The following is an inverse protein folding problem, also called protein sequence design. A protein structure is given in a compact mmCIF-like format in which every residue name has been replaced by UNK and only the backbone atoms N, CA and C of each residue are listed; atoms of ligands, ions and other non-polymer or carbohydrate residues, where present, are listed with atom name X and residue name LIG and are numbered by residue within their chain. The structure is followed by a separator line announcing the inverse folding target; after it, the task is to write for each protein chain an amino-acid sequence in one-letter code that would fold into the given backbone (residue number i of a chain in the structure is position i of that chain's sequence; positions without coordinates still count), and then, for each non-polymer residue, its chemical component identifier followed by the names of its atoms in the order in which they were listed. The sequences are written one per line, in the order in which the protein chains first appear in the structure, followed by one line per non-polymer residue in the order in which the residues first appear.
data_IF_292508738291
#
_entry.id   IF_292508738291
#
_cell.length_a   1.000
_cell.length_b   1.000
_cell.length_c   1.000
_cell.angle_alpha   90.00
_cell.angle_beta   90.00
_cell.angle_gamma   90.00
#
_symmetry.space_group_name_H-M   'P 1'
#
loop_
_entity.id
_entity.type
_entity.pdbx_description
1 polymer ?
#
# COMPACT_ATOMS: atom_id res chain seq x y z
N UNK A 1 -33.44 29.31 -7.30
CA UNK A 1 -33.13 27.50 -6.95
C UNK A 1 -32.57 27.20 -6.70
N UNK A 2 -31.89 27.04 -5.53
CA UNK A 2 -30.96 26.73 -4.89
C UNK A 2 -31.12 25.28 -5.07
N UNK A 3 -29.50 24.88 -5.55
CA UNK A 3 -29.29 23.93 -5.49
C UNK A 3 -28.57 22.92 -4.04
N UNK A 4 -28.51 21.78 -3.69
CA UNK A 4 -28.08 20.47 -2.71
C UNK A 4 -27.11 21.03 -2.15
N UNK A 5 -26.90 21.29 -1.00
CA UNK A 5 -25.34 21.99 -0.63
C UNK A 5 -24.48 20.35 -0.26
N UNK A 6 -23.20 20.21 -0.78
CA UNK A 6 -22.05 19.09 -0.24
C UNK A 6 -22.18 18.47 0.85
N UNK A 7 -22.17 17.28 1.23
CA UNK A 7 -22.03 16.67 2.47
C UNK A 7 -20.44 17.16 3.11
N UNK A 8 -20.81 17.91 4.03
CA UNK A 8 -18.58 17.86 4.73
C UNK A 8 -18.40 16.05 4.86
N UNK A 9 -16.97 16.02 4.85
CA UNK A 9 -16.18 14.65 5.42
C UNK A 9 -16.86 14.71 6.73
N UNK A 10 -17.12 13.63 6.82
CA UNK A 10 -17.26 13.05 8.40
C UNK A 10 -16.16 12.63 8.27
N UNK A 11 -15.14 12.69 9.30
CA UNK A 11 -13.89 12.18 9.91
C UNK A 11 -13.89 11.23 10.98
N UNK A 12 -14.49 10.29 10.53
CA UNK A 12 -13.93 9.16 11.41
C UNK A 12 -12.65 8.31 12.11
N UNK A 13 -12.33 8.95 13.36
CA UNK A 13 -11.52 8.89 13.83
C UNK A 13 -11.92 6.96 14.61
N UNK A 14 -10.81 6.28 14.02
CA UNK A 14 -11.15 4.85 14.60
C UNK A 14 -10.63 5.04 16.01
N UNK A 15 -11.41 3.66 17.22
CA UNK A 15 -10.89 3.73 18.76
C UNK A 15 -9.50 2.90 18.58
N UNK A 16 -8.46 3.43 18.66
CA UNK A 16 -7.16 3.48 18.97
C UNK A 16 -6.84 4.21 19.42
N UNK A 17 -7.32 5.53 19.72
CA UNK A 17 -7.40 6.86 20.99
C UNK A 17 -7.46 6.48 22.03
N UNK A 18 -8.02 5.16 22.56
CA UNK A 18 -8.76 4.94 24.37
C UNK A 18 -7.69 4.42 24.94
N UNK A 19 -6.26 4.57 24.22
CA UNK A 19 -5.17 4.21 25.76
C UNK A 19 -4.13 5.56 26.50
N UNK A 20 -4.62 6.11 25.96
CA UNK A 20 -3.29 7.47 26.17
C UNK A 20 -4.28 8.92 27.09
N UNK A 21 -5.35 8.31 27.63
CA UNK A 21 -5.52 9.12 28.48
C UNK A 21 -5.07 8.90 30.15
N UNK A 22 -4.34 9.36 30.53
CA UNK A 22 -4.12 10.00 32.17
C UNK A 22 -2.59 10.09 32.09
N UNK A 23 -2.40 11.85 32.30
CA UNK A 23 -1.23 12.48 32.71
C UNK A 23 -1.53 13.87 32.50
N UNK A 24 -2.06 14.45 33.66
CA UNK A 24 -2.14 15.91 33.50
C UNK A 24 -1.28 16.60 34.84
N UNK A 25 -0.26 17.56 34.21
CA UNK A 25 0.69 18.28 35.75
C UNK A 25 1.26 18.52 35.32
N UNK A 26 1.07 20.30 35.25
CA UNK A 26 1.94 21.54 34.81
C UNK A 26 2.86 21.87 35.58
N UNK A 27 3.99 20.95 34.89
CA UNK A 27 5.06 21.24 35.43
C UNK A 27 6.09 22.15 34.22
N UNK A 28 7.39 23.15 34.27
CA UNK A 28 8.48 23.42 33.26
C UNK A 28 8.77 22.30 32.52
N UNK A 29 8.73 22.23 31.38
CA UNK A 29 8.77 20.75 30.55
C UNK A 29 10.23 20.32 29.92
N UNK A 30 10.49 19.33 30.68
CA UNK A 30 11.46 19.05 29.76
C UNK A 30 11.03 18.56 28.25
N UNK A 31 11.82 18.73 27.31
CA UNK A 31 11.26 18.75 25.91
C UNK A 31 11.17 17.47 26.04
N UNK A 32 9.60 16.62 25.64
CA UNK A 32 9.49 15.22 25.90
C UNK A 32 9.57 14.69 24.56
N UNK A 33 10.31 13.93 24.29
CA UNK A 33 10.71 13.19 23.30
C UNK A 33 9.86 12.85 22.66
N UNK A 34 9.01 12.87 20.84
CA UNK A 34 7.79 12.26 20.45
C UNK A 34 7.65 10.51 20.97
N UNK A 35 6.45 10.16 21.02
CA UNK A 35 5.86 8.73 21.21
C UNK A 35 6.14 8.11 20.11
N UNK A 36 6.93 7.14 20.29
CA UNK A 36 7.41 6.38 18.28
C UNK A 36 6.14 5.36 18.72
N UNK A 37 5.03 4.83 18.52
CA UNK A 37 4.48 3.39 18.26
C UNK A 37 5.07 2.57 16.69
N UNK A 38 6.02 1.55 17.46
CA UNK A 38 6.15 0.50 15.64
C UNK A 38 6.69 -0.72 16.39
N UNK A 39 6.11 -1.84 15.34
CA UNK A 39 6.07 -3.07 16.03
C UNK A 39 8.01 -3.38 16.80
N UNK A 40 8.30 -4.17 17.42
CA UNK A 40 9.72 -4.81 17.45
C UNK A 40 9.94 -6.18 16.73
N UNK A 41 8.89 -6.80 16.11
CA UNK A 41 9.11 -7.44 15.44
C UNK A 41 8.11 -7.39 13.75
N UNK A 42 8.33 -7.83 12.42
CA UNK A 42 7.59 -8.05 11.53
C UNK A 42 7.74 -9.35 10.65
N UNK A 43 7.53 -9.45 10.13
CA UNK A 43 7.44 -10.69 8.80
C UNK A 43 7.81 -10.74 7.24
N UNK A 44 8.81 -11.12 6.88
CA UNK A 44 8.80 -11.00 5.22
C UNK A 44 8.20 -11.13 4.42
N UNK A 45 7.59 -9.77 4.04
CA UNK A 45 6.48 -9.64 3.31
C UNK A 45 5.04 -8.59 3.62
N UNK A 46 5.07 -8.72 5.23
CA UNK A 46 4.25 -7.91 6.12
C UNK A 46 4.11 -6.39 5.78
N UNK A 47 2.97 -5.87 5.73
CA UNK A 47 3.02 -4.02 6.42
C UNK A 47 3.04 -3.93 7.78
N UNK A 48 3.35 -3.13 8.25
CA UNK A 48 3.33 -2.14 9.40
C UNK A 48 2.61 -1.04 9.21
N UNK A 49 2.08 -1.17 10.92
CA UNK A 49 1.73 0.37 11.13
C UNK A 49 2.97 1.03 12.23
N UNK A 50 3.25 2.39 11.76
CA UNK A 50 4.29 3.54 12.46
C UNK A 50 3.46 4.59 12.77
N UNK A 51 3.28 4.73 14.23
CA UNK A 51 2.36 5.80 14.55
C UNK A 51 3.07 6.99 15.40
N UNK A 52 3.01 8.42 15.56
CA UNK A 52 4.27 9.40 15.83
C UNK A 52 3.24 10.40 16.85
N UNK A 53 3.79 10.67 17.81
CA UNK A 53 2.63 11.82 18.38
C UNK A 53 3.69 12.51 19.22
N UNK A 54 3.04 13.78 19.44
CA UNK A 54 3.88 14.64 20.20
C UNK A 54 3.03 16.13 20.70
N UNK A 55 3.15 16.02 21.80
CA UNK A 55 3.17 16.89 22.59
C UNK A 55 2.48 18.58 21.90
N UNK A 56 4.27 18.77 21.25
CA UNK A 56 4.90 19.98 20.72
C UNK A 56 4.61 19.79 19.52
N UNK A 57 4.54 20.65 18.52
CA UNK A 57 4.60 20.54 17.42
C UNK A 57 5.93 20.58 16.69
N UNK A 58 5.72 19.26 15.39
CA UNK A 58 6.76 18.85 14.93
C UNK A 58 6.79 19.32 13.03
N UNK A 59 7.75 19.40 12.72
CA UNK A 59 8.37 20.03 11.29
C UNK A 59 9.12 19.19 10.92
N UNK A 60 9.34 19.01 9.59
CA UNK A 60 9.99 18.13 8.70
C UNK A 60 10.52 16.40 9.07
N UNK A 61 9.25 15.91 9.21
CA UNK A 61 9.16 14.67 10.26
C UNK A 61 9.56 13.77 8.63
N UNK A 62 10.77 12.84 9.07
CA UNK A 62 10.83 12.16 8.11
C UNK A 62 11.04 10.63 8.24
N UNK A 63 10.32 9.50 8.16
CA UNK A 63 10.86 8.12 8.61
C UNK A 63 11.63 7.85 7.31
N UNK A 64 12.79 6.95 7.59
CA UNK A 64 13.59 6.25 7.02
C UNK A 64 13.40 4.28 7.05
N UNK A 65 13.11 3.45 6.31
CA UNK A 65 12.64 2.21 6.23
C UNK A 65 13.35 1.71 4.93
N UNK A 66 14.47 0.31 4.97
CA UNK A 66 14.27 -0.39 4.09
C UNK A 66 15.17 0.26 2.65
N UNK A 67 16.17 1.67 3.42
CA UNK A 67 16.70 2.54 2.33
C UNK A 67 15.84 3.61 1.81
N UNK A 68 14.77 3.46 1.93
CA UNK A 68 13.67 4.61 1.17
C UNK A 68 13.43 5.82 2.52
N UNK A 69 12.73 6.63 2.17
CA UNK A 69 12.05 7.62 2.85
C UNK A 69 10.84 8.26 2.44
N UNK A 70 10.56 8.88 3.51
CA UNK A 70 8.96 9.48 3.63
C UNK A 70 8.68 10.50 4.49
N UNK A 71 8.59 11.65 4.11
CA UNK A 71 8.17 12.70 4.54
C UNK A 71 7.03 12.93 5.19
N UNK A 72 6.31 12.92 6.55
CA UNK A 72 5.06 13.12 6.64
C UNK A 72 4.65 14.14 6.77
N UNK A 73 3.23 14.55 6.75
CA UNK A 73 2.91 15.83 7.93
C UNK A 73 2.34 15.07 9.00
N UNK A 74 2.66 15.57 9.94
CA UNK A 74 1.73 15.97 10.94
C UNK A 74 0.39 16.77 10.97
N UNK A 75 -0.53 15.65 11.81
CA UNK A 75 -2.19 15.84 11.73
C UNK A 75 -2.04 16.83 13.19
N UNK A 76 -2.92 18.03 13.36
CA UNK A 76 -3.09 18.98 14.75
C UNK A 76 -4.28 18.14 15.65
N UNK A 77 -4.01 17.62 16.51
CA UNK A 77 -4.99 16.85 17.23
C UNK A 77 -4.77 17.01 18.89
N UNK A 78 -5.93 18.17 19.11
CA UNK A 78 -5.86 18.60 20.68
C UNK A 78 -4.62 19.52 20.14
N UNK A 79 -4.29 19.52 21.60
CA UNK A 79 -3.14 20.47 21.93
C UNK A 79 -1.19 19.75 21.08
N UNK A 80 -1.67 18.60 20.44
CA UNK A 80 -0.75 17.72 19.97
C UNK A 80 -0.67 17.73 18.67
N UNK A 81 0.05 17.04 18.29
CA UNK A 81 0.46 16.24 16.28
C UNK A 81 0.22 14.99 17.21
N UNK A 82 0.08 14.15 15.74
CA UNK A 82 -0.04 12.96 15.68
C UNK A 82 0.50 13.20 14.15
N UNK A 83 1.57 11.50 13.31
CA UNK A 83 1.34 10.97 12.13
C UNK A 83 0.90 9.72 12.08
N UNK A 84 0.89 8.94 11.35
CA UNK A 84 0.72 7.57 10.61
C UNK A 84 1.08 7.09 9.57
N UNK A 85 2.15 6.20 9.32
CA UNK A 85 2.43 5.42 8.23
C UNK A 85 2.33 3.54 8.31
N UNK A 86 2.20 3.90 7.11
CA UNK A 86 2.45 2.23 6.56
C UNK A 86 3.31 1.97 5.54
N UNK A 87 4.35 1.33 6.40
CA UNK A 87 5.39 0.60 6.10
C UNK A 87 5.45 -0.80 6.00
N UNK A 88 6.41 -1.60 5.59
CA UNK A 88 6.48 -2.95 5.33
C UNK A 88 8.11 -3.63 4.65
N UNK A 89 7.84 -4.99 3.84
CA UNK A 89 8.92 -5.43 3.38
C UNK A 89 8.34 -5.98 2.39
N UNK A 90 9.16 -6.26 1.32
CA UNK A 90 8.98 -7.03 -0.36
C UNK A 90 9.48 -8.52 0.40
N UNK A 91 8.49 -9.60 -0.41
CA UNK A 91 9.13 -10.76 -0.36
C UNK A 91 10.35 -10.97 -1.52
N UNK A 92 10.44 -10.24 -2.22
CA UNK A 92 11.25 -10.36 -3.28
C UNK A 92 12.68 -9.05 -3.59
N UNK A 93 12.84 -8.63 -2.53
CA UNK A 93 13.83 -7.33 -2.41
C UNK A 93 14.47 -7.21 -0.80
N UNK A 94 13.53 -7.76 0.06
CA UNK A 94 13.99 -7.58 1.54
C UNK A 94 14.22 -8.74 1.93
N UNK A 95 15.24 -8.70 3.03
CA UNK A 95 15.97 -10.04 3.45
C UNK A 95 15.71 -9.95 5.58
N UNK A 96 15.12 -11.58 5.55
CA UNK A 96 15.32 -11.37 7.26
C UNK A 96 16.31 -10.59 8.13
N UNK A 97 16.61 -10.36 9.05
CA UNK A 97 17.06 -9.67 10.17
C UNK A 97 16.74 -8.37 10.71
N UNK A 98 17.72 -7.84 11.40
CA UNK A 98 17.49 -6.76 12.50
C UNK A 98 17.54 -5.58 11.10
N UNK A 99 16.36 -4.46 11.39
CA UNK A 99 16.39 -3.61 10.62
C UNK A 99 16.36 -1.87 11.35
N UNK A 100 16.82 -0.93 11.25
CA UNK A 100 16.76 0.05 11.28
C UNK A 100 15.53 0.84 10.86
N UNK A 101 14.52 1.52 12.26
CA UNK A 101 13.51 2.57 11.28
C UNK A 101 14.29 3.56 12.18
N UNK A 102 14.66 4.71 11.38
CA UNK A 102 14.61 5.89 11.40
C UNK A 102 13.72 6.73 11.20
N UNK A 103 13.58 7.83 12.64
CA UNK A 103 12.57 9.13 12.43
C UNK A 103 13.14 10.74 12.92
N UNK A 104 13.56 11.32 11.42
CA UNK A 104 14.19 12.53 12.01
C UNK A 104 13.16 13.38 12.28
N UNK A 105 13.05 14.54 12.83
CA UNK A 105 12.44 15.97 12.56
C UNK A 105 13.41 16.80 13.51
N UNK A 106 12.18 18.19 12.81
CA UNK A 106 12.84 19.26 14.04
C UNK A 106 11.47 19.84 14.86
N UNK A 107 11.80 20.42 15.74
CA UNK A 107 10.92 21.18 16.59
C UNK A 107 12.14 21.81 17.01
N UNK A 108 10.88 23.28 17.00
CA UNK A 108 11.55 24.66 17.36
C UNK A 108 12.85 25.43 16.72
N UNK A 109 13.31 25.05 15.31
CA UNK A 109 14.67 24.93 14.78
C UNK A 109 15.76 24.03 15.51
N UNK A 110 15.44 22.70 16.56
CA UNK A 110 16.54 22.14 16.84
C UNK A 110 16.45 20.65 15.33
N UNK A 111 17.06 20.11 15.34
CA UNK A 111 16.95 18.75 14.51
C UNK A 111 17.15 17.83 15.20
N UNK A 112 16.95 16.55 15.36
CA UNK A 112 16.95 15.83 16.33
C UNK A 112 16.40 14.12 15.48
N UNK A 113 16.59 13.19 15.70
CA UNK A 113 16.70 11.86 15.90
C UNK A 113 16.11 10.75 16.48
N UNK A 114 15.44 9.73 16.04
CA UNK A 114 15.44 8.50 16.92
C UNK A 114 15.39 6.86 15.79
N UNK A 115 15.59 6.28 16.82
CA UNK A 115 15.73 5.39 15.91
C UNK A 115 15.19 4.10 16.65
N UNK A 116 14.84 2.94 15.93
CA UNK A 116 14.03 1.95 16.28
C UNK A 116 14.78 0.76 15.73
N UNK A 117 14.68 -0.47 16.23
CA UNK A 117 14.83 -1.87 15.95
C UNK A 117 13.68 -2.58 15.64
N UNK A 118 13.44 -2.97 14.40
CA UNK A 118 12.50 -3.83 14.12
C UNK A 118 13.35 -5.30 13.78
N UNK A 119 12.97 -6.35 13.80
CA UNK A 119 13.28 -7.68 13.72
C UNK A 119 12.19 -8.13 12.43
N UNK A 120 12.77 -8.50 11.08
CA UNK A 120 11.90 -8.89 10.21
C UNK A 120 12.38 -10.35 10.11
N UNK A 121 11.45 -11.44 10.58
CA UNK A 121 11.19 -12.75 10.58
C UNK A 121 11.42 -13.17 9.42
N UNK A 122 11.81 -14.66 9.14
CA UNK A 122 11.62 -15.43 7.67
C UNK A 122 9.87 -15.52 7.87
N UNK A 123 9.93 -15.92 6.57
CA UNK A 123 9.06 -16.89 6.29
C UNK A 123 8.85 -17.71 5.31
N UNK A 124 8.46 -18.71 5.68
CA UNK A 124 8.63 -20.00 4.59
C UNK A 124 7.03 -19.89 3.39
N UNK A 125 7.64 -19.57 2.13
CA UNK A 125 6.32 -19.37 1.22
C UNK A 125 5.92 -20.65 0.18
N UNK A 126 5.12 -21.46 0.02
CA UNK A 126 4.32 -22.54 -0.16
C UNK A 126 5.23 -22.01 -1.79
N UNK A 127 4.80 -23.15 -2.75
CA UNK A 127 5.52 -22.75 -4.27
C UNK A 127 3.79 -23.07 -5.03
N UNK A 128 3.81 -22.59 -6.01
CA UNK A 128 2.52 -22.63 -6.72
C UNK A 128 3.05 -23.38 -8.65
N UNK A 129 2.75 -24.21 -8.75
CA UNK A 129 2.97 -24.43 -9.95
C UNK A 129 1.97 -24.15 -10.85
N UNK A 130 2.15 -23.08 -12.20
CA UNK A 130 1.32 -22.88 -12.86
C UNK A 130 1.66 -23.56 -14.51
N UNK A 131 0.76 -23.91 -15.33
CA UNK A 131 0.99 -23.95 -16.27
C UNK A 131 0.20 -22.92 -17.56
N UNK A 132 1.29 -22.28 -18.42
CA UNK A 132 0.69 -20.77 -19.24
C UNK A 132 0.89 -21.21 -20.63
N UNK A 133 0.37 -20.69 -21.83
CA UNK A 133 0.80 -20.58 -22.85
C UNK A 133 2.63 -20.15 -23.05
N UNK A 134 3.33 -20.46 -23.79
CA UNK A 134 4.68 -20.41 -23.86
C UNK A 134 5.10 -18.68 -24.39
N UNK A 135 4.10 -18.38 -25.41
CA UNK A 135 3.75 -16.81 -25.44
C UNK A 135 4.20 -15.62 -23.96
N UNK A 136 3.43 -16.31 -22.93
CA UNK A 136 3.21 -15.56 -21.78
C UNK A 136 4.10 -16.08 -20.96
N UNK A 137 5.20 -16.54 -21.10
CA UNK A 137 6.52 -17.12 -20.38
C UNK A 137 7.84 -16.38 -21.17
N UNK A 138 7.65 -16.61 -22.47
CA UNK A 138 8.76 -16.31 -23.28
C UNK A 138 8.03 -15.49 -24.48
N UNK A 139 7.91 -13.83 -24.22
CA UNK A 139 7.34 -13.31 -25.08
C UNK A 139 7.78 -13.03 -26.95
N UNK A 140 7.41 -12.86 -27.42
CA UNK A 140 7.76 -12.81 -28.67
C UNK A 140 8.42 -11.11 -28.86
N UNK A 141 9.70 -11.37 -29.73
CA UNK A 141 10.13 -9.89 -30.14
C UNK A 141 9.67 -8.53 -30.41
N UNK A 142 8.49 -8.62 -30.87
CA UNK A 142 8.17 -7.81 -31.46
C UNK A 142 6.88 -7.01 -30.20
N UNK A 143 6.64 -7.69 -28.89
CA UNK A 143 6.01 -6.86 -27.80
C UNK A 143 7.50 -6.32 -26.78
N UNK A 144 8.33 -6.79 -27.16
CA UNK A 144 9.48 -6.46 -25.69
C UNK A 144 9.71 -5.31 -25.62
N UNK A 145 9.72 -4.56 -26.64
CA UNK A 145 9.58 -2.69 -26.73
C UNK A 145 8.07 -2.38 -25.82
N UNK A 146 6.91 -2.93 -26.40
CA UNK A 146 5.94 -2.59 -25.66
C UNK A 146 6.05 -2.84 -24.05
N UNK A 147 6.19 -4.42 -23.41
CA UNK A 147 6.81 -4.38 -22.62
C UNK A 147 7.12 -3.46 -21.42
N UNK A 148 8.62 -2.99 -22.33
CA UNK A 148 9.68 -2.01 -21.45
C UNK A 148 8.69 -0.95 -21.60
N UNK A 149 8.10 -0.52 -22.15
CA UNK A 149 7.57 1.18 -21.85
C UNK A 149 6.28 0.83 -20.44
N UNK A 150 5.99 -0.12 -20.76
CA UNK A 150 4.63 -0.47 -19.65
C UNK A 150 5.38 -0.72 -18.16
N UNK A 151 6.43 -1.09 -18.01
CA UNK A 151 7.67 -1.44 -17.20
C UNK A 151 7.86 0.21 -16.51
N UNK A 152 8.00 0.80 -17.42
CA UNK A 152 8.07 1.98 -17.09
C UNK A 152 7.11 3.11 -16.12
N UNK A 153 6.05 2.95 -17.39
CA UNK A 153 5.09 3.23 -16.72
C UNK A 153 4.09 3.21 -15.17
N UNK A 154 4.79 1.31 -15.17
CA UNK A 154 4.17 1.02 -14.06
C UNK A 154 4.99 1.59 -12.73
N UNK A 155 6.12 1.31 -13.10
CA UNK A 155 7.36 1.99 -12.14
C UNK A 155 7.03 3.55 -11.56
N UNK A 156 6.92 4.00 -12.46
CA UNK A 156 6.35 5.88 -12.21
C UNK A 156 5.29 5.63 -11.10
N UNK A 157 3.90 4.62 -11.41
CA UNK A 157 2.89 5.13 -10.56
C UNK A 157 3.13 4.66 -9.25
N UNK A 158 4.29 3.33 -9.03
CA UNK A 158 4.49 2.55 -7.72
C UNK A 158 5.40 3.86 -7.40
N UNK A 159 6.58 4.55 -7.69
CA UNK A 159 7.10 5.51 -7.01
C UNK A 159 5.92 7.17 -6.79
N UNK A 160 4.90 7.30 -6.74
CA UNK A 160 4.20 8.38 -6.46
C UNK A 160 3.84 8.75 -5.15
N UNK A 161 4.40 9.46 -4.25
CA UNK A 161 4.44 9.45 -3.01
C UNK A 161 3.33 11.52 -2.98
N UNK A 162 2.58 11.25 -2.59
CA UNK A 162 1.59 11.92 -1.81
C UNK A 162 1.41 12.33 -0.36
N UNK A 163 1.88 13.68 -0.45
CA UNK A 163 2.25 13.82 1.24
C UNK A 163 1.30 13.30 2.09
N UNK A 164 -0.14 13.62 1.73
CA UNK A 164 -1.34 13.67 2.07
C UNK A 164 -1.79 12.40 2.36
N UNK A 165 -2.49 11.85 3.76
CA UNK A 165 -2.70 10.12 3.76
C UNK A 165 -4.12 9.75 3.48
N UNK A 166 -4.44 9.48 2.81
CA UNK A 166 -5.83 9.14 2.11
C UNK A 166 -6.67 7.77 2.53
N UNK A 167 -5.68 7.07 3.23
CA UNK A 167 -5.83 5.43 3.59
C UNK A 167 -6.26 5.54 4.93
N UNK A 168 -7.40 5.00 5.34
CA UNK A 168 -8.00 4.43 7.00
C UNK A 168 -7.57 2.96 6.98
N UNK A 169 -7.43 2.40 8.05
CA UNK A 169 -7.31 0.71 8.54
C UNK A 169 -8.67 0.64 9.27
N UNK A 170 -9.21 -0.87 8.92
CA UNK A 170 -9.06 -1.34 7.84
C UNK A 170 -9.21 -0.82 6.33
N UNK A 171 -8.65 -1.17 5.17
CA UNK A 171 -8.83 -0.78 4.20
C UNK A 171 -10.48 -1.44 3.44
N UNK A 172 -10.85 -0.68 2.31
CA UNK A 172 -11.59 -1.70 1.76
C UNK A 172 -11.49 -3.17 1.06
N UNK A 173 -12.03 -4.33 1.11
CA UNK A 173 -11.79 -5.19 0.37
C UNK A 173 -12.31 -4.76 -1.28
N UNK A 174 -11.22 -5.29 -2.15
CA UNK A 174 -11.76 -5.32 -3.54
C UNK A 174 -12.94 -5.54 -4.17
N UNK A 175 -12.98 -6.78 -3.51
CA UNK A 175 -13.75 -7.99 -4.10
C UNK A 175 -14.52 -9.05 -3.14
N UNK A 176 -15.45 -9.37 -3.00
CA UNK A 176 -16.00 -10.75 -1.83
C UNK A 176 -15.73 -12.02 -2.01
N UNK A 177 -14.80 -12.37 -2.86
CA UNK A 177 -14.16 -13.37 -3.39
C UNK A 177 -12.95 -14.43 -2.54
N UNK A 178 -12.99 -15.63 -2.37
CA UNK A 178 -11.90 -16.37 -1.74
C UNK A 178 -10.14 -15.85 -2.44
N UNK A 179 -10.24 -16.41 -1.43
CA UNK A 179 -8.29 -16.08 -2.04
C UNK A 179 -7.88 -17.60 -3.51
N UNK A 180 -7.87 -17.73 -3.90
CA UNK A 180 -7.18 -18.53 -5.06
C UNK A 180 -5.66 -19.13 -4.66
N UNK A 181 -4.65 -17.84 -5.02
CA UNK A 181 -3.66 -17.65 -4.77
C UNK A 181 -3.25 -16.49 -3.74
N UNK A 182 -2.69 -16.52 -2.84
CA UNK A 182 -2.05 -15.90 -1.94
C UNK A 182 -0.96 -15.10 -2.17
N UNK A 183 -0.19 -13.75 -1.60
CA UNK A 183 0.74 -13.25 -1.52
C UNK A 183 1.97 -13.93 -1.07
N UNK A 184 2.98 -13.87 -1.86
CA UNK A 184 4.60 -14.74 -1.56
C UNK A 184 4.64 -16.03 -2.30
N UNK A 185 3.65 -16.40 -2.85
CA UNK A 185 3.87 -17.88 -3.00
C UNK A 185 4.86 -17.63 -4.22
N UNK A 186 5.84 -18.68 -4.41
CA UNK A 186 7.40 -19.08 -4.79
C UNK A 186 6.37 -19.47 -6.25
N UNK A 187 6.30 -18.70 -7.52
CA UNK A 187 5.41 -19.05 -8.45
C UNK A 187 6.71 -20.30 -9.83
N UNK A 188 6.43 -21.06 -9.84
CA UNK A 188 7.07 -22.75 -11.04
C UNK A 188 6.31 -21.97 -12.33
N UNK A 189 6.83 -21.52 -13.16
CA UNK A 189 5.47 -21.33 -14.57
C UNK A 189 6.22 -22.23 -15.90
N UNK A 190 5.84 -23.38 -16.40
CA UNK A 190 6.12 -24.65 -17.23
C UNK A 190 7.50 -24.99 -16.45
N UNK A 191 7.64 -25.07 -15.23
CA UNK A 191 9.06 -25.71 -14.69
C UNK A 191 9.96 -24.48 -14.10
N UNK A 192 9.71 -23.77 -14.80
CA UNK A 192 10.98 -22.21 -14.63
C UNK A 192 10.34 -21.67 -13.03
N UNK A 193 11.48 -21.18 -12.15
CA UNK A 193 11.36 -20.57 -10.89
C UNK A 193 11.09 -18.82 -11.51
N UNK A 194 9.76 -18.66 -11.15
CA UNK A 194 9.84 -17.30 -11.18
C UNK A 194 9.48 -15.97 -10.13
N UNK A 195 9.57 -15.03 -10.29
CA UNK A 195 9.68 -14.15 -9.20
C UNK A 195 8.02 -14.45 -7.89
N UNK A 196 8.11 -14.45 -7.02
CA UNK A 196 6.89 -14.96 -6.44
C UNK A 196 5.91 -13.77 -6.07
N UNK A 197 4.62 -14.11 -6.03
CA UNK A 197 3.16 -13.94 -6.08
C UNK A 197 3.25 -12.34 -5.25
N UNK A 198 3.17 -11.24 -5.93
CA UNK A 198 3.41 -9.81 -5.05
C UNK A 198 1.77 -9.13 -5.05
N UNK A 199 0.78 -10.14 -4.89
CA UNK A 199 -0.66 -9.41 -4.63
C UNK A 199 -1.10 -10.79 -4.35
N UNK A 200 -2.11 -10.60 -4.17
CA UNK A 200 -3.42 -11.94 -3.90
C UNK A 200 -4.49 -11.42 -5.23
N UNK A 201 -4.90 -13.12 -5.36
CA UNK A 201 -5.36 -13.11 -6.19
C UNK A 201 -7.15 -13.87 -5.99
N UNK A 202 -7.86 -13.12 -5.77
CA UNK A 202 -9.49 -13.29 -5.76
C UNK A 202 -10.39 -14.28 -6.90
N UNK A 203 -10.50 -14.98 -6.47
CA UNK A 203 -12.17 -15.61 -7.38
C UNK A 203 -12.73 -14.49 -7.41
N UNK A 204 -12.92 -14.28 -8.95
CA UNK A 204 -14.28 -13.15 -8.90
C UNK A 204 -14.26 -13.25 -10.60
N UNK A 205 -15.90 -13.82 -10.93
CA UNK A 205 -16.60 -13.84 -12.20
C UNK A 205 -16.22 -12.76 -13.43
N UNK A 206 -15.79 -13.45 -14.33
CA UNK A 206 -15.88 -11.83 -15.32
C UNK A 206 -17.05 -10.74 -15.33
N UNK A 207 -16.75 -9.49 -14.75
CA UNK A 207 -18.13 -8.56 -15.12
C UNK A 207 -18.18 -8.20 -13.33
N UNK A 208 -17.93 -9.23 -12.70
CA UNK A 208 -17.74 -8.44 -11.14
C UNK A 208 -16.70 -7.11 -10.77
N UNK A 209 -18.18 -6.05 -10.11
CA UNK A 209 -17.67 -4.93 -9.46
C UNK A 209 -16.09 -5.06 -8.60
N UNK A 210 -14.87 -4.22 -8.78
CA UNK A 210 -14.21 -3.96 -8.41
C UNK A 210 -14.40 -2.53 -7.80
N UNK A 211 -14.07 -2.29 -6.55
CA UNK A 211 -13.64 -1.38 -5.42
C UNK A 211 -12.55 -1.21 -5.23
N UNK A 212 -12.85 0.44 -5.16
CA UNK A 212 -11.24 0.96 -4.79
C UNK A 212 -11.19 1.02 -3.25
N UNK A 213 -9.91 0.47 -2.82
CA UNK A 213 -9.57 -0.02 -1.48
C UNK A 213 -9.41 1.14 -0.20
N UNK A 214 -9.27 2.50 -0.67
CA UNK A 214 -9.08 3.67 0.39
C UNK A 214 -9.41 4.84 -0.92
N UNK A 215 -9.74 5.76 -0.31
CA UNK A 215 -9.55 7.16 -0.89
C UNK A 215 -8.75 7.66 -1.70
N UNK A 216 -8.54 7.87 -3.15
CA UNK A 216 -7.21 8.67 -3.65
C UNK A 216 -7.52 8.85 -4.84
N UNK A 217 -6.09 9.08 -5.68
CA UNK A 217 -6.07 9.43 -7.42
C UNK A 217 -5.35 7.96 -8.20
N UNK A 218 -6.09 8.28 -9.07
CA UNK A 218 -5.75 7.27 -10.56
C UNK A 218 -4.28 7.56 -10.98
N UNK A 219 -3.22 7.04 -10.63
CA UNK A 219 -2.26 7.21 -11.10
C UNK A 219 -1.75 6.43 -12.37
N UNK A 220 -2.30 5.44 -12.74
CA UNK A 220 -2.38 4.56 -13.77
C UNK A 220 -3.62 4.19 -13.89
N UNK A 221 -4.09 4.32 -15.68
CA UNK A 221 -5.36 3.28 -15.80
C UNK A 221 -4.98 3.13 -17.35
N UNK A 222 -4.81 1.69 -17.83
CA UNK A 222 -3.70 1.14 -18.89
C UNK A 222 -4.19 -0.13 -19.27
N UNK A 223 -3.93 -0.53 -20.73
CA UNK A 223 -3.85 -2.07 -20.74
C UNK A 223 -2.32 -2.79 -21.33
N UNK A 224 -1.56 -3.38 -20.50
CA UNK A 224 -1.06 -3.72 -20.34
C UNK A 224 -0.75 -5.28 -21.02
N UNK A 225 0.47 -5.38 -21.43
CA UNK A 225 0.92 -7.00 -22.05
C UNK A 225 0.62 -8.22 -20.76
N UNK A 226 1.26 -8.23 -19.66
CA UNK A 226 0.90 -9.10 -18.79
C UNK A 226 -0.38 -8.84 -17.81
N UNK A 227 0.23 -7.36 -17.30
CA UNK A 227 -1.20 -7.10 -16.13
C UNK A 227 -2.42 -6.90 -16.61
N UNK A 228 -2.96 -6.72 -18.08
CA UNK A 228 -4.04 -6.87 -18.78
C UNK A 228 -4.50 -5.31 -18.98
N UNK A 229 -5.69 -5.08 -18.95
CA UNK A 229 -6.45 -4.15 -18.42
C UNK A 229 -6.48 -3.15 -16.79
N UNK A 230 -5.98 -2.67 -16.20
CA UNK A 230 -4.93 -2.59 -14.49
C UNK A 230 -5.55 -1.17 -14.26
N UNK A 231 -5.35 -0.97 -13.06
CA UNK A 231 -6.01 0.53 -12.34
C UNK A 231 -5.00 0.71 -11.30
N UNK A 232 -3.89 1.48 -10.79
CA UNK A 232 -2.85 1.94 -9.53
C UNK A 232 -3.81 3.32 -9.60
N UNK A 233 -3.93 3.15 -7.26
CA UNK A 233 -4.41 4.02 -6.87
C UNK A 233 -3.40 4.21 -6.29
N UNK A 234 -3.17 5.68 -5.93
CA UNK A 234 -2.13 6.43 -4.91
C UNK A 234 -3.34 7.10 -3.86
N UNK A 235 -2.94 6.63 -2.49
CA UNK A 235 -3.83 6.91 -1.21
C UNK A 235 -2.77 7.80 -0.45
N UNK A 236 -1.69 8.49 -1.20
CA UNK A 236 -1.02 9.49 -0.35
C UNK A 236 -0.30 8.70 0.98
N UNK A 237 1.18 9.26 1.41
CA UNK A 237 1.41 8.37 2.17
C UNK A 237 2.86 7.36 1.63
N UNK A 238 2.93 7.21 0.06
CA UNK A 238 3.41 6.33 -0.95
C UNK A 238 2.92 4.94 -0.68
N UNK A 239 1.30 5.21 -0.73
CA UNK A 239 0.24 3.83 -0.12
C UNK A 239 -0.27 3.86 -1.92
N UNK A 240 0.03 2.62 -2.56
CA UNK A 240 -0.36 2.59 -4.35
C UNK A 240 -1.49 1.17 -3.88
N UNK A 241 -2.55 1.02 -3.92
CA UNK A 241 -2.85 -0.33 -4.70
C UNK A 241 -3.03 -0.55 -5.90
N UNK A 242 -3.10 -2.04 -6.57
CA UNK A 242 -2.98 -2.16 -7.69
C UNK A 242 -4.38 -3.08 -8.11
N UNK A 243 -5.14 -3.08 -9.50
CA UNK A 243 -6.13 -3.44 -9.66
C UNK A 243 -5.54 -4.30 -10.97
N UNK A 244 -5.46 -5.57 -11.29
CA UNK A 244 -5.06 -6.24 -12.65
C UNK A 244 -6.18 -7.12 -13.05
N UNK A 245 -5.88 -7.83 -13.95
CA UNK A 245 -6.79 -8.47 -15.26
C UNK A 245 -7.89 -8.00 -15.32
N UNK A 246 -8.34 -7.12 -14.97
CA UNK A 246 -9.62 -5.91 -15.59
C UNK A 246 -10.85 -6.60 -16.82
N UNK A 247 -11.59 -6.50 -17.15
CA UNK A 247 -12.63 -6.88 -17.87
C UNK A 247 -12.50 -5.47 -18.82
N UNK A 248 -12.98 -4.61 -17.65
CA UNK A 248 -13.24 -3.02 -18.11
C UNK A 248 -12.53 -2.28 -16.89
N UNK A 249 -12.00 -1.09 -17.27
CA UNK A 249 -11.67 0.21 -16.74
C UNK A 249 -13.07 0.62 -16.17
N UNK A 250 -13.38 1.44 -15.33
CA UNK A 250 -14.48 2.85 -14.94
C UNK A 250 -13.93 3.70 -14.56
N UNK A 251 -12.44 4.01 -14.55
CA UNK A 251 -11.66 5.18 -14.09
C UNK A 251 -10.71 5.29 -15.37
N UNK A 252 -9.86 6.32 -15.19
CA UNK A 252 -9.13 7.52 -15.88
C UNK A 252 -7.92 7.43 -14.99
N UNK A 253 -6.89 7.85 -15.59
CA UNK A 253 -5.54 8.64 -14.68
C UNK A 253 -6.13 10.15 -14.64
N UNK A 254 -6.09 10.37 -13.09
CA UNK A 254 -5.87 12.11 -12.77
C UNK A 254 -7.41 12.14 -12.16
N UNK A 255 -8.56 10.83 -12.25
CA UNK A 255 -10.09 10.68 -11.38
C UNK A 255 -9.44 10.78 -10.05
N UNK A 256 -10.14 11.14 -9.23
CA UNK A 256 -10.30 10.98 -7.50
C UNK A 256 -11.73 10.05 -6.95
N UNK A 257 -11.57 8.69 -6.14
CA UNK A 257 -12.33 8.37 -6.43
C UNK A 257 -11.87 8.01 -4.80
N UNK A 258 -13.43 7.69 -4.17
CA UNK A 258 -13.50 7.17 -2.87
C UNK A 258 -13.76 6.19 -2.20
N UNK A 259 -13.44 5.26 -1.30
CA UNK A 259 -12.71 4.45 -0.86
C UNK A 259 -14.60 3.35 -0.84
N UNK A 260 -14.56 2.26 -1.69
CA UNK A 260 -15.60 1.43 -2.02
C UNK A 260 -16.52 2.03 -3.08
N UNK A 261 -15.80 2.83 -4.05
CA UNK A 261 -16.31 3.41 -5.46
C UNK A 261 -15.96 2.39 -6.44
N UNK A 262 -16.94 1.67 -7.24
CA UNK A 262 -16.42 0.82 -8.64
C UNK A 262 -15.70 1.22 -9.56
N UNK A 263 -14.54 0.89 -9.85
CA UNK A 263 -13.07 1.31 -10.72
C UNK A 263 -13.03 0.36 -11.38
N UNK A 264 -13.63 -0.18 -11.72
CA UNK A 264 -13.57 -1.61 -12.63
C UNK A 264 -14.37 -2.93 -13.03
N UNK A 265 -14.30 -3.66 -13.32
CA UNK A 265 -14.78 -4.65 -13.53
C UNK A 265 -13.76 -6.09 -13.67
N UNK A 266 -13.95 -6.88 -12.91
CA UNK A 266 -12.94 -8.43 -12.98
C UNK A 266 -12.60 -9.05 -14.14
N UNK A 267 -12.11 -9.49 -14.49
CA UNK A 267 -12.02 -10.04 -15.80
C UNK A 267 -10.65 -11.38 -16.01
N UNK A 268 -10.22 -11.48 -17.26
CA UNK A 268 -9.19 -12.47 -17.36
C UNK A 268 -8.90 -11.63 -18.59
N UNK A 269 -8.17 -10.37 -18.55
CA UNK A 269 -7.19 -9.82 -19.26
C UNK A 269 -5.32 -9.76 -19.13
N UNK A 270 -4.71 -9.90 -19.82
CA UNK A 270 -3.16 -10.32 -19.85
C UNK A 270 -3.18 -11.46 -20.03
N UNK A 271 -2.03 -12.02 -18.51
CA UNK A 271 -1.52 -12.93 -18.31
C UNK A 271 -2.00 -13.66 -17.36
N UNK A 272 -3.07 -14.54 -17.46
CA UNK A 272 -4.07 -15.23 -16.88
C UNK A 272 -4.73 -16.58 -17.25
N UNK A 273 -4.70 -17.74 -15.96
CA UNK A 273 -5.23 -19.18 -16.39
C UNK A 273 -6.60 -18.87 -16.28
N UNK A 274 -7.35 -17.70 -15.78
CA UNK A 274 -8.96 -18.12 -15.81
C UNK A 274 -9.49 -16.51 -14.97
N UNK A 275 -10.46 -16.62 -15.15
CA UNK A 275 -10.78 -15.26 -14.24
C UNK A 275 -10.88 -14.91 -12.99
N UNK A 276 -10.23 -14.02 -12.48
CA UNK A 276 -10.09 -13.54 -11.32
C UNK A 276 -9.65 -11.82 -11.07
N UNK A 277 -9.53 -11.39 -9.63
CA UNK A 277 -9.02 -9.84 -9.72
C UNK A 277 -7.49 -10.19 -9.09
N UNK A 278 -6.44 -10.07 -9.55
CA UNK A 278 -5.11 -9.63 -9.19
C UNK A 278 -5.12 -8.23 -8.20
N UNK A 279 -4.84 -8.42 -6.81
CA UNK A 279 -5.00 -7.16 -6.00
C UNK A 279 -3.13 -7.02 -5.19
N UNK A 280 -3.28 -6.08 -5.42
CA UNK A 280 -1.49 -5.73 -5.06
C UNK A 280 -2.05 -4.42 -4.22
N UNK A 281 -0.72 -4.57 -3.06
CA UNK A 281 -0.62 -3.44 -2.25
C UNK A 281 0.85 -3.30 -2.16
N UNK A 282 1.66 -1.40 -2.70
CA UNK A 282 2.80 -0.85 -2.52
C UNK A 282 2.58 0.03 -1.45
N UNK A 283 4.17 -0.28 -0.99
CA UNK A 283 4.33 1.20 0.24
C UNK A 283 5.78 1.37 0.03
N UNK A 284 6.10 3.09 -0.26
CA UNK A 284 6.85 3.14 -1.20
C UNK A 284 7.84 2.55 -2.14
N UNK A 285 7.30 1.85 -2.74
CA UNK A 285 7.97 1.01 -4.02
C UNK A 285 8.07 -0.40 -3.24
N UNK A 286 7.46 -1.13 -2.50
CA UNK A 286 7.77 -2.51 -1.92
C UNK A 286 6.43 -3.32 -1.98
N UNK A 287 6.37 -4.30 -2.78
CA UNK A 287 5.13 -4.63 -2.59
C UNK A 287 4.90 -5.57 -1.46
N UNK A 288 4.09 -5.32 -0.47
CA UNK A 288 3.29 -6.24 0.52
C UNK A 288 2.29 -6.88 0.38
N UNK A 289 1.83 -8.05 1.29
CA UNK A 289 0.65 -8.88 1.57
C UNK A 289 -0.61 -7.83 1.81
N UNK A 290 -1.68 -7.56 1.17
CA UNK A 290 -2.37 -6.97 1.78
C UNK A 290 -3.67 -6.90 2.90
N UNK A 291 -4.08 -8.44 2.70
CA UNK A 291 -4.51 -8.84 3.67
C UNK A 291 -4.84 -8.62 5.31
N UNK A 292 -3.66 -8.44 5.60
CA UNK A 292 -4.29 -7.47 7.20
C UNK A 292 -4.65 -6.41 7.26
N UNK A 293 -4.18 -5.70 5.96
CA UNK A 293 -5.28 -4.23 6.43
C UNK A 293 -6.61 -4.30 5.85
N UNK A 294 -7.06 -5.20 5.16
CA UNK A 294 -8.63 -5.26 4.70
C UNK A 294 -9.47 -5.30 5.22
N UNK A 295 -10.90 -4.72 5.52
CA UNK A 295 -11.45 -5.55 6.06
C UNK A 295 -12.43 -6.64 5.81
N UNK A 296 -13.07 -7.53 6.84
CA UNK A 296 -13.75 -8.46 6.71
C UNK A 296 -15.03 -8.43 5.76
#
# INVERSE_FOLDING_TARGET
LTGPGRPSPRIWVPAVAAAVLLASAAAAHPSVDPTILAPKETTLGSPFLVYISSAEPLEEVRLTWEGKELDLEMEVVGEGCEAMALLGTDVGGSKPGVRTLGIGYSRGGERASITRQVRVADVEYPSEKLTLPETMITPPEEVLERIGRERKESARALSTVTPARLWAIPMVRPVGGVITSPYGFRRILNGQPRAPHRGVDYRAAEGTPVKAAADGTVVLSADHYFAGRCVYLDHGGGVISIYLHLSKRLVEEGDVVSAGDVIGLSGRSGRVTGPHLHFGLCLQGMMVNPEPLLGR
#
